data_IF_956478926418
#
_entry.id   IF_956478926418
#
_cell.length_a   1.000
_cell.length_b   1.000
_cell.length_c   1.000
_cell.angle_alpha   90.00
_cell.angle_beta   90.00
_cell.angle_gamma   90.00
#
_symmetry.space_group_name_H-M   'P 1'
#
loop_
_entity.id
_entity.type
_entity.pdbx_description
1 polymer ?
#
# COMPACT_ATOMS: atom_id res chain seq x y z
N UNK A 1 0.98 -31.32 -14.65
CA UNK A 1 -0.81 -31.73 -14.50
C UNK A 1 -1.66 -30.44 -14.02
N UNK A 2 -2.66 -29.39 -14.48
CA UNK A 2 -3.23 -28.77 -14.89
C UNK A 2 -4.01 -28.15 -13.25
N UNK A 3 -3.24 -27.07 -12.38
CA UNK A 3 -4.06 -27.01 -11.03
C UNK A 3 -5.82 -26.35 -10.99
N UNK A 4 -5.69 -26.36 -12.64
CA UNK A 4 -7.52 -26.08 -12.47
C UNK A 4 -8.13 -25.02 -12.59
N UNK A 5 -6.54 -23.45 -12.53
CA UNK A 5 -6.74 -22.20 -12.93
C UNK A 5 -6.25 -21.79 -13.94
N UNK A 6 -6.18 -22.87 -15.21
CA UNK A 6 -6.02 -22.43 -16.73
C UNK A 6 -6.85 -21.38 -17.11
N UNK A 7 -8.55 -21.80 -17.43
CA UNK A 7 -9.09 -20.83 -17.58
C UNK A 7 -9.29 -19.62 -17.46
N UNK A 8 -8.96 -19.39 -15.49
CA UNK A 8 -8.79 -17.89 -14.68
C UNK A 8 -7.65 -17.19 -14.97
N UNK A 9 -6.90 -18.13 -15.52
CA UNK A 9 -5.33 -17.42 -16.02
C UNK A 9 -5.90 -16.71 -17.62
N UNK A 10 -6.32 -17.44 -18.35
CA UNK A 10 -6.62 -17.12 -19.72
C UNK A 10 -7.23 -16.13 -19.89
N UNK A 11 -8.58 -15.85 -18.90
CA UNK A 11 -9.24 -14.68 -19.09
C UNK A 11 -8.44 -13.49 -18.47
N UNK A 12 -7.95 -13.50 -17.26
CA UNK A 12 -6.95 -12.50 -17.42
C UNK A 12 -5.63 -11.90 -17.95
N UNK A 13 -4.83 -12.74 -18.71
CA UNK A 13 -4.04 -12.14 -19.71
C UNK A 13 -5.21 -11.74 -20.96
N UNK A 14 -6.38 -12.08 -21.28
CA UNK A 14 -6.89 -11.59 -22.50
C UNK A 14 -7.36 -10.27 -21.69
N UNK A 15 -7.71 -9.75 -20.54
CA UNK A 15 -8.31 -8.94 -20.09
C UNK A 15 -7.16 -7.88 -19.91
N UNK A 16 -5.72 -8.51 -19.76
CA UNK A 16 -4.55 -7.34 -19.49
C UNK A 16 -4.06 -6.92 -21.19
N UNK A 17 -3.94 -7.88 -21.61
CA UNK A 17 -3.96 -7.74 -23.44
C UNK A 17 -5.07 -6.57 -23.81
N UNK A 18 -6.10 -6.92 -23.51
CA UNK A 18 -7.22 -6.12 -24.49
C UNK A 18 -6.92 -4.49 -23.57
N UNK A 19 -6.70 -4.11 -22.26
CA UNK A 19 -6.14 -2.97 -21.79
C UNK A 19 -5.30 -2.52 -22.31
N UNK A 20 -4.55 -3.10 -22.54
CA UNK A 20 -2.81 -2.40 -23.46
C UNK A 20 -3.21 -2.20 -25.05
N UNK A 21 -4.01 -3.25 -25.49
CA UNK A 21 -4.12 -3.07 -26.91
C UNK A 21 -4.99 -2.37 -27.35
N UNK A 22 -5.99 -1.89 -26.33
CA UNK A 22 -6.72 -0.59 -26.81
C UNK A 22 -6.41 0.44 -26.18
N UNK A 23 -5.24 0.62 -25.71
CA UNK A 23 -4.91 1.83 -25.18
C UNK A 23 -5.27 2.55 -24.47
N UNK A 24 -6.12 1.90 -23.35
CA UNK A 24 -6.60 2.28 -22.29
C UNK A 24 -5.28 2.09 -20.94
N UNK A 25 -4.58 1.42 -21.05
CA UNK A 25 -3.19 1.36 -20.05
C UNK A 25 -2.15 1.02 -21.03
N UNK A 26 -0.97 1.74 -20.44
CA UNK A 26 0.06 1.81 -21.18
C UNK A 26 1.13 0.39 -20.54
N UNK A 27 1.24 0.00 -19.13
CA UNK A 27 1.54 -1.31 -18.78
C UNK A 27 1.01 -1.53 -17.50
N UNK A 28 0.66 -2.90 -17.00
CA UNK A 28 -0.01 -3.42 -16.17
C UNK A 28 0.57 -4.66 -15.62
N UNK A 29 0.45 -4.97 -14.79
CA UNK A 29 1.19 -6.52 -13.82
C UNK A 29 -0.28 -6.54 -12.81
N UNK A 30 -0.31 -7.84 -13.26
CA UNK A 30 -1.71 -8.76 -11.80
C UNK A 30 -0.54 -9.82 -11.44
N UNK A 31 -0.72 -10.17 -10.27
CA UNK A 31 -0.77 -11.90 -9.67
C UNK A 31 -1.68 -12.04 -8.40
N UNK A 32 -1.85 -13.13 -8.53
CA UNK A 32 -2.75 -13.33 -7.68
C UNK A 32 -2.17 -15.27 -7.02
N UNK A 33 -2.08 -14.46 -5.29
CA UNK A 33 -2.20 -16.30 -4.82
C UNK A 33 -3.46 -17.28 -4.13
N UNK A 34 -3.29 -18.30 -4.14
CA UNK A 34 -4.09 -19.17 -3.38
C UNK A 34 -3.34 -19.66 -2.60
N UNK A 35 -3.80 -19.95 -1.12
CA UNK A 35 -3.13 -20.59 -0.32
C UNK A 35 -1.60 -20.43 -0.17
N UNK A 36 -1.17 -19.79 -0.68
CA UNK A 36 0.27 -19.81 -0.48
C UNK A 36 0.54 -20.23 -1.78
N UNK A 37 0.07 -20.36 -3.05
CA UNK A 37 0.46 -20.93 -4.13
C UNK A 37 0.07 -19.67 -5.00
N UNK A 38 0.84 -19.37 -6.50
CA UNK A 38 1.18 -18.38 -7.62
C UNK A 38 -0.49 -19.23 -8.33
N UNK A 39 -1.33 -18.02 -8.41
CA UNK A 39 -2.38 -18.89 -9.86
C UNK A 39 -2.87 -17.93 -10.75
N UNK A 40 -2.17 -16.99 -10.73
CA UNK A 40 -2.67 -16.26 -11.49
C UNK A 40 -1.06 -14.92 -11.78
N UNK A 41 0.10 -14.97 -12.56
CA UNK A 41 1.11 -14.03 -12.72
C UNK A 41 0.69 -13.40 -14.33
N UNK A 42 0.51 -12.00 -14.64
CA UNK A 42 -0.23 -11.57 -16.36
C UNK A 42 0.36 -10.56 -16.33
N UNK A 43 1.04 -9.60 -17.41
CA UNK A 43 1.74 -8.90 -17.14
C UNK A 43 1.97 -8.23 -18.76
N UNK A 44 1.34 -7.00 -19.55
CA UNK A 44 1.66 -6.24 -20.97
C UNK A 44 1.92 -4.93 -20.67
N UNK A 45 2.33 -5.13 -22.06
CA UNK A 45 2.51 -3.38 -22.33
C UNK A 45 3.98 -3.03 -21.88
N UNK A 46 4.03 -1.60 -21.87
CA UNK A 46 5.60 -1.07 -21.58
C UNK A 46 5.32 0.20 -20.46
N UNK A 47 6.66 -0.43 -19.48
CA UNK A 47 7.29 -0.07 -18.37
C UNK A 47 7.84 1.62 -18.46
N UNK A 48 8.11 1.79 -19.42
CA UNK A 48 8.79 2.97 -20.18
C UNK A 48 8.33 3.68 -21.42
N UNK A 49 7.73 4.79 -21.85
CA UNK A 49 7.39 4.79 -22.84
C UNK A 49 8.37 5.72 -23.77
N UNK A 50 9.26 5.96 -23.06
CA UNK A 50 10.60 6.60 -23.73
C UNK A 50 11.25 6.34 -24.53
N UNK A 51 11.60 4.63 -23.69
CA UNK A 51 12.52 4.07 -24.46
C UNK A 51 11.72 2.69 -24.82
N UNK A 52 10.51 2.49 -24.79
CA UNK A 52 10.02 1.23 -25.27
C UNK A 52 10.29 -0.02 -24.57
N UNK A 53 10.89 0.30 -22.83
CA UNK A 53 10.75 -0.71 -22.49
C UNK A 53 10.04 -1.41 -21.76
N UNK A 54 9.53 -2.77 -22.51
CA UNK A 54 8.23 -4.02 -22.22
C UNK A 54 8.63 -4.08 -20.33
N UNK A 55 7.14 -4.07 -19.70
CA UNK A 55 6.96 -4.64 -18.72
C UNK A 55 7.50 -6.18 -18.27
N UNK A 56 7.98 -6.56 -17.30
CA UNK A 56 8.39 -7.54 -17.02
C UNK A 56 7.83 -8.30 -15.21
N UNK A 57 7.88 -9.51 -15.34
CA UNK A 57 7.12 -9.81 -13.64
C UNK A 57 7.88 -9.12 -12.83
N UNK A 58 9.35 -8.84 -12.74
CA UNK A 58 9.97 -7.95 -11.78
C UNK A 58 9.95 -6.37 -11.47
N UNK A 59 9.06 -5.87 -13.04
CA UNK A 59 9.11 -4.18 -13.09
C UNK A 59 8.71 -3.87 -12.01
N UNK A 60 9.11 -2.94 -10.63
CA UNK A 60 9.04 -1.95 -9.87
C UNK A 60 7.65 -0.89 -10.40
N UNK A 61 6.41 -0.76 -9.99
CA UNK A 61 5.46 -0.01 -10.36
C UNK A 61 5.75 1.25 -9.07
N UNK A 62 5.61 3.08 -9.54
CA UNK A 62 5.35 3.38 -7.86
C UNK A 62 3.75 3.31 -7.94
N UNK A 63 3.55 2.70 -6.96
CA UNK A 63 1.86 2.39 -6.62
C UNK A 63 1.27 2.83 -5.81
N UNK A 64 2.04 4.51 -5.34
CA UNK A 64 1.28 5.24 -4.27
C UNK A 64 1.25 4.82 -2.62
N UNK A 65 -0.39 5.09 -2.11
CA UNK A 65 -0.48 4.48 -0.98
C UNK A 65 -0.77 3.16 -0.95
N UNK A 66 -0.67 2.39 -1.99
CA UNK A 66 -0.23 0.84 -1.74
C UNK A 66 0.97 0.36 -0.74
N UNK A 67 1.44 1.07 -0.77
CA UNK A 67 2.76 0.95 -0.25
C UNK A 67 2.48 1.19 1.60
N UNK A 68 1.40 2.08 2.28
CA UNK A 68 0.97 1.74 3.52
C UNK A 68 0.70 0.43 3.89
N UNK A 69 0.24 -0.17 2.85
CA UNK A 69 0.06 -1.76 3.05
C UNK A 69 1.48 -2.49 3.54
N UNK A 70 2.67 -2.23 3.22
CA UNK A 70 4.22 -2.93 3.64
C UNK A 70 4.12 -2.04 4.51
N UNK A 71 4.12 -1.28 5.02
CA UNK A 71 4.02 -0.29 5.94
C UNK A 71 3.74 -1.12 7.26
N UNK A 72 2.42 -0.91 6.95
CA UNK A 72 2.01 -1.62 8.14
C UNK A 72 2.84 -3.19 8.56
N UNK A 73 2.91 -3.68 7.12
CA UNK A 73 3.34 -5.16 7.23
C UNK A 73 4.93 -4.99 7.98
N UNK A 74 5.24 -4.10 7.57
CA UNK A 74 6.74 -4.48 8.68
C UNK A 74 6.53 -3.79 10.40
N UNK A 75 5.25 -2.94 10.32
CA UNK A 75 5.09 -2.90 11.90
C UNK A 75 4.55 -4.32 12.21
N UNK A 76 3.52 -4.94 12.12
CA UNK A 76 3.21 -5.84 12.37
C UNK A 76 4.27 -7.28 12.88
N UNK A 77 5.13 -7.90 11.61
CA UNK A 77 6.49 -7.92 11.41
C UNK A 77 7.46 -7.98 12.35
N UNK A 78 7.50 -6.42 12.72
CA UNK A 78 8.47 -6.12 14.41
C UNK A 78 7.26 -6.19 15.63
N UNK A 79 5.82 -6.22 15.65
CA UNK A 79 5.25 -6.47 16.62
C UNK A 79 5.48 -8.16 16.77
N UNK A 80 5.35 -8.93 15.99
CA UNK A 80 5.31 -10.00 16.02
C UNK A 80 6.60 -10.97 16.39
N UNK A 81 7.95 -10.10 15.99
CA UNK A 81 9.24 -10.31 17.12
C UNK A 81 9.25 -10.07 18.42
N UNK A 82 8.56 -8.80 18.23
CA UNK A 82 8.15 -8.41 20.24
C UNK A 82 9.03 -6.97 20.04
N UNK A 83 9.64 -6.25 18.63
CA UNK A 83 10.59 -5.05 18.79
C UNK A 83 9.66 -3.92 18.89
N UNK A 84 7.99 -3.99 18.69
CA UNK A 84 7.46 -2.71 18.62
C UNK A 84 5.86 -3.54 19.21
N UNK A 85 5.13 -2.52 19.86
CA UNK A 85 3.79 -2.56 20.32
C UNK A 85 2.56 -1.58 19.68
N UNK A 86 1.62 -2.11 19.47
CA UNK A 86 0.75 -1.24 18.64
C UNK A 86 0.38 -0.02 19.77
N UNK A 87 0.56 -0.21 20.86
CA UNK A 87 -0.07 0.67 21.32
C UNK A 87 1.17 1.65 22.44
N UNK A 88 2.07 1.44 21.73
CA UNK A 88 3.92 1.74 21.76
C UNK A 88 3.00 3.71 21.77
N UNK A 89 3.13 4.50 22.79
CA UNK A 89 3.23 5.95 22.59
C UNK A 89 4.60 6.48 22.00
N UNK A 90 4.57 7.03 20.64
CA UNK A 90 5.69 7.59 20.07
C UNK A 90 6.47 8.57 20.97
N UNK A 91 5.93 8.92 21.81
CA UNK A 91 7.08 9.91 22.43
C UNK A 91 8.13 9.09 23.40
N UNK A 92 7.65 7.87 23.88
CA UNK A 92 8.55 6.77 24.27
C UNK A 92 9.81 6.88 23.70
N UNK A 93 9.80 6.51 22.43
CA UNK A 93 11.11 6.43 21.38
C UNK A 93 11.07 7.40 20.57
N UNK A 94 10.29 8.67 20.37
CA UNK A 94 10.82 9.93 20.21
C UNK A 94 10.22 10.99 21.15
N UNK A 95 11.11 11.19 21.69
CA UNK A 95 10.90 11.94 23.15
C UNK A 95 10.44 14.05 22.57
N UNK A 96 10.82 14.14 21.27
CA UNK A 96 11.17 15.53 20.51
C UNK A 96 9.51 15.29 20.72
N UNK A 97 8.37 14.70 19.95
CA UNK A 97 7.22 14.00 19.68
C UNK A 97 6.50 14.54 20.69
N UNK A 98 6.57 14.35 22.20
CA UNK A 98 5.89 14.89 23.25
C UNK A 98 5.32 16.05 23.48
N UNK A 99 6.25 17.17 22.12
CA UNK A 99 5.58 18.56 22.44
C UNK A 99 3.95 18.74 22.37
N UNK A 100 3.19 19.69 22.54
CA UNK A 100 1.64 19.91 21.95
C UNK A 100 0.98 18.98 22.36
N UNK A 101 0.86 18.11 24.23
CA UNK A 101 0.33 17.49 24.55
C UNK A 101 0.37 15.54 23.61
N UNK A 102 1.13 15.48 22.39
CA UNK A 102 1.45 14.42 21.91
C UNK A 102 1.41 12.97 22.73
N UNK A 103 2.29 13.17 23.84
CA UNK A 103 2.54 12.07 24.57
C UNK A 103 1.62 11.07 24.70
N UNK A 104 0.68 11.23 24.76
CA UNK A 104 -0.69 9.95 24.51
C UNK A 104 -0.90 9.50 23.09
N UNK A 105 -0.56 10.14 22.28
CA UNK A 105 -0.34 9.33 20.95
C UNK A 105 0.31 8.49 20.77
N UNK A 106 -0.35 6.81 20.31
CA UNK A 106 0.18 5.84 19.85
C UNK A 106 0.32 5.32 18.45
N UNK A 107 1.12 4.24 18.39
CA UNK A 107 1.39 3.43 17.19
C UNK A 107 0.27 3.21 16.59
N UNK A 108 -0.92 2.76 17.60
CA UNK A 108 -2.48 2.50 16.96
C UNK A 108 -3.02 3.40 16.44
N UNK A 109 -2.90 4.94 17.05
CA UNK A 109 -3.43 5.81 16.39
C UNK A 109 -2.95 6.30 15.25
N UNK A 110 -1.21 6.19 15.04
CA UNK A 110 -1.90 6.55 13.71
C UNK A 110 -2.04 5.53 12.45
N UNK A 111 -1.81 3.59 12.87
CA UNK A 111 -2.17 3.04 11.79
C UNK A 111 -3.61 3.23 11.56
N UNK A 112 -4.51 3.86 12.73
CA UNK A 112 -5.85 3.89 12.04
C UNK A 112 -6.58 4.99 12.10
N UNK A 113 -5.07 6.00 11.35
CA UNK A 113 -5.47 7.21 10.82
C UNK A 113 -6.58 8.51 11.61
N UNK A 114 -5.87 7.76 13.00
CA UNK A 114 -6.72 8.56 14.39
C UNK A 114 -5.87 9.39 15.13
N UNK A 115 -4.75 9.57 14.41
CA UNK A 115 -3.58 10.40 15.57
C UNK A 115 -3.68 11.99 15.25
N UNK A 116 -4.70 12.65 15.01
CA UNK A 116 -5.06 14.34 14.53
C UNK A 116 -3.95 14.97 13.83
N UNK A 117 -3.01 14.19 13.53
CA UNK A 117 -2.08 14.84 12.46
C UNK A 117 -1.68 14.46 10.67
N UNK A 118 -2.99 14.59 10.53
CA UNK A 118 -2.96 14.05 8.80
C UNK A 118 -2.48 15.33 7.98
N UNK A 119 -2.74 16.58 8.29
CA UNK A 119 -2.09 18.18 7.97
C UNK A 119 -0.52 17.97 7.72
N UNK A 120 -0.49 18.95 6.48
CA UNK A 120 0.92 19.45 5.74
C UNK A 120 0.70 20.70 5.94
N UNK A 121 2.01 21.69 5.83
CA UNK A 121 2.25 22.97 5.52
C UNK A 121 1.64 23.16 3.88
N UNK A 122 0.90 24.49 3.51
CA UNK A 122 0.46 24.32 2.36
C UNK A 122 0.99 24.72 0.91
N UNK A 123 2.67 25.02 1.78
CA UNK A 123 3.62 25.44 0.85
C UNK A 123 4.59 24.32 0.36
N UNK A 124 4.40 23.04 1.10
CA UNK A 124 5.15 21.98 1.01
C UNK A 124 5.47 21.51 -0.42
N UNK A 125 7.13 21.23 -0.30
CA UNK A 125 7.26 20.86 -1.93
C UNK A 125 7.43 19.15 -2.35
N UNK A 126 8.06 18.73 -3.15
CA UNK A 126 8.74 17.16 -3.24
C UNK A 126 9.63 16.84 -2.59
N UNK A 127 10.62 18.15 -2.59
CA UNK A 127 11.85 18.23 -1.59
C UNK A 127 11.84 17.85 -0.79
N UNK A 128 10.80 18.59 0.27
CA UNK A 128 10.47 18.62 1.55
C UNK A 128 9.88 17.28 1.59
N UNK A 129 8.71 16.61 1.16
CA UNK A 129 8.76 14.94 0.83
C UNK A 129 9.80 13.72 1.25
N UNK A 130 11.28 14.64 0.40
CA UNK A 130 12.16 13.37 0.93
C UNK A 130 13.50 13.84 1.51
N UNK A 131 12.87 14.91 2.42
CA UNK A 131 14.06 15.63 3.86
C UNK A 131 13.39 14.74 4.72
N UNK A 132 14.22 13.93 5.33
CA UNK A 132 13.58 13.25 6.52
C UNK A 132 13.49 14.18 7.64
N UNK A 133 14.07 14.21 8.14
CA UNK A 133 14.75 14.92 9.09
C UNK A 133 13.78 16.24 9.47
N UNK A 134 13.75 17.02 8.23
CA UNK A 134 12.75 18.15 8.55
C UNK A 134 11.63 17.71 8.63
N UNK A 135 11.04 16.60 7.71
CA UNK A 135 9.42 15.97 8.43
C UNK A 135 9.68 15.74 9.56
N UNK A 136 10.04 14.81 10.33
CA UNK A 136 9.95 14.59 11.77
C UNK A 136 9.90 15.27 12.35
N UNK A 137 11.17 16.23 11.92
CA UNK A 137 11.11 17.97 12.79
C UNK A 137 9.68 18.38 13.18
N UNK A 138 9.13 18.97 11.96
CA UNK A 138 7.70 19.43 11.36
C UNK A 138 6.55 18.79 12.13
N UNK A 139 6.64 17.46 11.85
CA UNK A 139 5.36 16.20 13.09
C UNK A 139 5.43 16.71 14.37
N UNK A 140 7.15 17.01 15.03
CA UNK A 140 7.51 16.99 16.27
C UNK A 140 7.05 18.32 16.89
N UNK A 141 6.59 18.87 15.88
CA UNK A 141 6.32 20.49 16.61
C UNK A 141 5.40 20.75 16.28
N UNK A 142 4.34 19.61 15.29
CA UNK A 142 3.01 19.84 14.92
C UNK A 142 2.13 20.00 16.18
N UNK A 143 1.19 20.69 16.36
CA UNK A 143 -0.04 20.43 16.63
C UNK A 143 -1.01 19.58 16.47
N UNK A 144 -1.84 18.97 17.49
CA UNK A 144 -3.17 18.04 16.32
C UNK A 144 -4.00 18.64 16.76
N UNK A 145 -4.75 18.00 15.26
CA UNK A 145 -6.30 18.94 14.70
C UNK A 145 -6.91 18.93 16.09
N UNK A 146 -7.22 17.41 16.83
CA UNK A 146 -8.10 16.69 17.84
C UNK A 146 -7.53 16.01 18.60
N UNK A 147 -7.89 15.51 19.78
CA UNK A 147 -7.21 14.66 20.31
C UNK A 147 -7.62 13.12 19.94
N UNK A 148 -6.06 12.51 20.36
CA UNK A 148 -6.05 10.96 19.54
C UNK A 148 -7.38 10.08 19.80
N UNK A 149 -7.46 9.71 18.84
CA UNK A 149 -8.93 8.21 18.49
C UNK A 149 -10.15 9.49 17.92
N UNK A 150 -10.28 10.70 18.21
CA UNK A 150 -11.64 11.75 18.11
C UNK A 150 -11.85 11.34 16.46
N UNK A 151 -11.02 11.22 16.20
CA UNK A 151 -11.53 11.37 14.54
C UNK A 151 -10.65 10.76 13.14
N UNK A 152 -11.47 10.47 12.23
CA UNK A 152 -11.20 9.06 11.40
C UNK A 152 -10.44 10.62 10.58
N UNK A 153 -9.21 10.77 9.83
CA UNK A 153 -8.64 11.52 8.74
C UNK A 153 -7.74 10.72 8.46
N UNK A 154 -7.83 10.39 6.97
CA UNK A 154 -6.64 9.80 6.33
C UNK A 154 -5.38 10.24 6.17
N UNK A 155 -4.28 9.96 7.39
CA UNK A 155 -2.79 10.49 7.13
C UNK A 155 -2.04 10.28 5.58
N UNK A 156 -2.74 11.22 4.51
CA UNK A 156 -2.12 10.76 3.43
C UNK A 156 -0.24 10.55 2.96
N UNK A 157 0.37 11.80 3.45
CA UNK A 157 2.18 11.82 3.78
C UNK A 157 2.46 11.51 4.96
N UNK A 158 1.04 12.26 6.28
CA UNK A 158 2.23 12.22 6.97
C UNK A 158 2.11 10.54 7.77
N UNK A 159 1.35 9.41 7.37
CA UNK A 159 1.67 8.58 7.88
C UNK A 159 2.90 7.87 7.87
N UNK A 160 3.74 8.03 6.59
CA UNK A 160 4.76 7.59 6.42
C UNK A 160 6.07 8.02 7.56
N UNK A 161 6.22 9.30 7.79
CA UNK A 161 7.29 9.54 8.76
C UNK A 161 6.66 9.50 10.37
N UNK A 162 5.70 9.36 10.43
CA UNK A 162 5.00 8.82 12.03
C UNK A 162 5.02 7.60 12.29
N UNK A 163 5.36 6.26 11.44
CA UNK A 163 5.38 5.15 11.64
C UNK A 163 7.04 4.81 11.43
N UNK A 164 7.15 5.49 10.15
CA UNK A 164 8.91 5.32 9.57
C UNK A 164 9.58 5.65 10.69
N UNK A 165 9.59 6.76 11.22
CA UNK A 165 10.13 7.60 12.86
C UNK A 165 10.73 6.77 13.81
N UNK A 166 9.02 6.09 14.22
CA UNK A 166 8.69 5.35 15.39
C UNK A 166 9.77 3.59 14.99
N UNK A 167 9.63 3.21 13.96
CA UNK A 167 10.68 2.34 13.57
C UNK A 167 12.01 2.71 13.85
N UNK A 168 12.10 3.51 13.12
CA UNK A 168 13.60 3.91 13.12
C UNK A 168 14.25 4.37 14.46
N UNK A 169 13.72 4.35 15.53
CA UNK A 169 13.89 4.94 17.02
C UNK A 169 13.73 3.74 17.83
N UNK A 170 12.97 3.28 17.41
CA UNK A 170 12.38 1.99 18.47
C UNK A 170 13.40 0.67 18.16
N UNK A 171 14.25 0.92 16.02
CA UNK A 171 15.09 -0.39 16.24
C UNK A 171 16.33 -0.38 15.91
N UNK A 172 16.68 1.23 15.35
CA UNK A 172 17.89 1.70 14.87
C UNK A 172 18.18 1.31 13.58
N UNK A 173 16.65 0.65 12.94
CA UNK A 173 16.86 0.33 11.13
C UNK A 173 16.16 1.43 10.53
N UNK A 174 16.22 1.89 9.63
CA UNK A 174 15.66 2.97 8.62
C UNK A 174 14.41 1.65 8.32
N UNK A 175 13.05 2.11 8.18
CA UNK A 175 11.83 0.99 7.76
C UNK A 175 12.30 0.25 6.27
N UNK A 176 13.11 0.78 5.20
CA UNK A 176 13.03 0.41 3.79
C UNK A 176 14.42 -1.03 4.24
N UNK A 177 15.10 -0.60 5.12
CA UNK A 177 16.46 -1.51 5.32
C UNK A 177 14.99 -3.39 6.15
N UNK A 178 14.72 -2.70 7.32
CA UNK A 178 13.76 -3.68 7.68
C UNK A 178 12.70 -4.12 6.36
N UNK A 179 11.98 -3.98 5.53
CA UNK A 179 11.13 -4.15 4.32
C UNK A 179 11.92 -4.75 3.95
N UNK A 180 13.44 -4.60 3.38
CA UNK A 180 14.44 -5.65 2.77
C UNK A 180 14.61 -6.60 3.44
N UNK A 181 14.56 -6.54 4.71
CA UNK A 181 15.81 -7.88 5.45
C UNK A 181 14.76 -8.87 6.20
N UNK A 182 13.51 -8.08 6.51
CA UNK A 182 12.54 -8.98 7.12
C UNK A 182 11.48 -9.61 6.02
N UNK A 183 11.19 -8.52 5.04
CA UNK A 183 10.02 -9.17 4.35
C UNK A 183 10.51 -9.66 3.05
N UNK A 184 11.33 -8.94 1.97
CA UNK A 184 11.34 -8.97 0.64
C UNK A 184 12.54 -10.21 0.46
N UNK A 185 13.64 -9.94 1.38
CA UNK A 185 14.84 -11.16 1.51
C UNK A 185 14.32 -12.73 1.62
N UNK A 186 13.40 -12.84 2.80
CA UNK A 186 13.14 -14.57 2.97
C UNK A 186 11.80 -14.73 1.82
N UNK A 187 10.87 -13.52 1.09
CA UNK A 187 9.76 -14.21 0.29
C UNK A 187 10.40 -14.46 -1.16
N UNK A 188 12.20 -14.22 -1.09
CA UNK A 188 13.05 -14.48 -2.29
C UNK A 188 12.14 -13.25 -3.03
N UNK A 189 11.85 -12.04 -2.68
CA UNK A 189 11.77 -11.33 -3.90
C UNK A 189 12.36 -9.63 -3.83
N UNK A 190 14.04 -9.53 -3.44
CA UNK A 190 14.91 -8.65 -3.44
C UNK A 190 14.64 -7.69 -4.55
N UNK A 191 14.54 -6.27 -4.44
CA UNK A 191 14.67 -5.78 -5.58
C UNK A 191 13.25 -5.36 -6.34
N UNK A 192 12.07 -5.78 -5.56
CA UNK A 192 10.43 -5.56 -5.91
C UNK A 192 9.84 -4.79 -5.13
N UNK A 193 10.30 -4.78 -3.85
CA UNK A 193 9.20 -3.99 -2.91
C UNK A 193 10.29 -3.13 -2.26
N UNK A 194 9.79 -1.33 -2.23
CA UNK A 194 10.57 -0.60 -1.83
C UNK A 194 9.76 0.45 -1.07
N UNK A 195 10.48 1.40 -0.40
CA UNK A 195 9.90 2.75 0.14
C UNK A 195 10.76 3.72 -0.88
N UNK A 196 11.46 3.58 -0.41
CA UNK A 196 13.26 4.79 -1.52
C UNK A 196 13.87 3.56 -2.48
N UNK A 197 14.05 3.82 -3.28
CA UNK A 197 14.84 3.04 -4.54
C UNK A 197 15.73 3.48 -4.74
N UNK A 198 16.63 2.39 -4.55
CA UNK A 198 18.19 2.43 -4.96
C UNK A 198 18.58 3.48 -6.36
N UNK A 199 19.67 3.97 -5.96
CA UNK A 199 20.23 4.53 -7.81
C UNK A 199 20.35 3.34 -8.42
N UNK A 200 21.22 2.34 -8.57
CA UNK A 200 20.96 1.21 -9.30
C UNK A 200 19.79 0.59 -9.76
N UNK A 201 18.44 0.26 -8.90
CA UNK A 201 17.10 -0.08 -9.76
C UNK A 201 16.40 1.01 -9.79
N UNK A 202 16.49 2.35 -9.93
CA UNK A 202 15.98 3.51 -10.97
C UNK A 202 15.73 3.09 -12.58
N UNK A 203 16.49 2.65 -12.85
CA UNK A 203 16.22 2.48 -14.60
C UNK A 203 15.03 1.62 -14.35
N UNK A 204 15.00 0.39 -13.35
CA UNK A 204 14.07 -0.78 -13.72
C UNK A 204 12.47 -0.31 -13.01
N UNK A 205 12.45 0.84 -12.69
CA UNK A 205 10.96 1.49 -12.13
C UNK A 205 9.98 1.64 -13.71
N UNK A 206 8.85 1.73 -13.40
CA UNK A 206 7.55 1.79 -14.53
C UNK A 206 7.70 3.76 -14.04
N UNK A 207 7.66 4.03 -15.71
CA UNK A 207 7.33 5.69 -15.71
C UNK A 207 6.13 5.61 -15.26
N UNK A 208 5.62 6.39 -14.87
CA UNK A 208 4.40 7.18 -14.24
C UNK A 208 4.54 7.91 -15.79
N UNK A 209 2.76 8.02 -16.16
CA UNK A 209 1.99 8.79 -17.24
C UNK A 209 0.56 9.08 -16.54
N UNK A 210 -0.08 10.42 -16.13
CA UNK A 210 -1.23 10.44 -16.19
C UNK A 210 -2.43 10.40 -16.79
N UNK A 211 -3.55 10.44 -16.83
CA UNK A 211 -4.49 9.83 -17.38
C UNK A 211 -5.51 10.48 -16.78
N UNK A 212 -6.14 11.51 -16.34
CA UNK A 212 -6.26 12.71 -16.01
C UNK A 212 -6.57 12.59 -14.26
N UNK A 213 -5.70 11.79 -13.72
CA UNK A 213 -5.69 11.42 -11.97
C UNK A 213 -5.59 13.18 -11.59
N UNK A 214 -4.87 13.87 -12.38
CA UNK A 214 -4.27 15.06 -11.60
C UNK A 214 -5.35 16.22 -11.44
N UNK A 215 -6.07 16.14 -12.48
CA UNK A 215 -7.16 17.14 -13.25
C UNK A 215 -8.18 16.84 -11.90
N UNK A 216 -8.43 15.36 -11.79
CA UNK A 216 -9.46 15.06 -10.42
C UNK A 216 -9.80 15.30 -9.44
N UNK A 217 -7.88 15.21 -9.12
CA UNK A 217 -7.66 15.62 -7.32
C UNK A 217 -7.84 17.07 -7.55
N UNK A 218 -6.97 17.90 -8.57
CA UNK A 218 -7.27 19.66 -8.15
C UNK A 218 -9.11 19.69 -8.53
N UNK A 219 -9.42 19.30 -9.21
CA UNK A 219 -11.30 19.02 -9.39
C UNK A 219 -11.92 18.94 -7.74
N UNK A 220 -11.13 17.85 -7.15
CA UNK A 220 -11.50 17.17 -5.90
C UNK A 220 -11.45 18.46 -4.68
N UNK A 221 -10.10 18.91 -4.95
CA UNK A 221 -9.69 20.16 -3.70
C UNK A 221 -10.46 21.16 -3.67
N UNK A 222 -11.55 21.28 -4.46
CA UNK A 222 -12.43 22.78 -4.51
C UNK A 222 -13.51 22.63 -4.06
N UNK A 223 -14.13 21.21 -3.93
CA UNK A 223 -15.12 20.58 -3.63
C UNK A 223 -14.89 19.57 -1.70
N UNK A 224 -13.67 19.74 -1.76
CA UNK A 224 -12.95 18.55 -0.75
C UNK A 224 -12.83 19.91 0.42
N UNK A 225 -13.32 20.61 1.65
CA UNK A 225 -12.46 21.72 2.23
C UNK A 225 -10.66 20.67 2.98
N UNK A 226 -10.98 19.64 2.89
CA UNK A 226 -9.95 18.97 3.76
C UNK A 226 -8.78 18.81 2.91
N UNK A 227 -8.76 18.38 1.83
CA UNK A 227 -7.70 17.40 0.77
C UNK A 227 -6.35 18.36 0.27
N UNK A 228 -6.56 19.85 0.30
CA UNK A 228 -5.80 20.92 0.75
C UNK A 228 -4.86 20.27 1.37
N UNK A 229 -5.05 20.29 3.14
CA UNK A 229 -4.65 20.04 4.05
C UNK A 229 -3.98 18.76 4.38
N UNK A 230 -4.31 18.08 3.70
CA UNK A 230 -3.69 16.57 3.92
C UNK A 230 -2.61 16.43 2.64
N UNK A 231 -3.19 17.20 1.53
CA UNK A 231 -2.42 16.67 -0.05
C UNK A 231 -2.12 18.10 -0.39
N UNK A 232 -1.47 19.05 -0.02
CA UNK A 232 -0.85 20.58 -0.27
C UNK A 232 -0.97 20.91 -2.36
N UNK A 233 -1.17 21.56 -2.66
CA UNK A 233 -0.97 21.51 -4.47
C UNK A 233 -0.12 21.21 -4.91
N UNK A 234 0.98 21.38 -4.27
CA UNK A 234 3.20 21.23 -4.23
C UNK A 234 3.22 19.81 -4.19
N UNK A 235 2.29 18.99 -3.65
CA UNK A 235 2.87 17.46 -3.34
C UNK A 235 1.53 16.44 -3.04
N UNK A 236 0.25 16.61 -4.74
CA UNK A 236 -0.73 16.12 -4.88
C UNK A 236 -0.27 14.65 -4.93
N UNK A 237 -1.16 13.06 -4.50
CA UNK A 237 -0.27 11.97 -4.40
C UNK A 237 -0.62 11.58 -6.54
N UNK A 238 0.29 12.15 -7.38
CA UNK A 238 -0.07 11.52 -8.70
C UNK A 238 1.03 11.52 -9.35
N UNK A 239 0.91 11.58 -10.19
CA UNK A 239 1.93 11.38 -11.39
C UNK A 239 2.98 12.18 -11.05
N UNK A 240 3.06 13.90 -11.16
CA UNK A 240 3.71 14.59 -10.79
C UNK A 240 4.41 14.66 -9.79
N UNK A 241 4.44 14.24 -8.94
CA UNK A 241 4.78 14.01 -7.71
C UNK A 241 5.60 12.63 -7.41
N UNK A 242 4.88 11.35 -7.53
CA UNK A 242 5.53 10.21 -7.65
C UNK A 242 6.63 9.78 -7.95
N UNK A 243 6.29 10.03 -9.28
CA UNK A 243 7.33 9.56 -10.31
C UNK A 243 8.32 10.89 -10.01
N UNK A 244 8.79 11.76 -9.50
CA UNK A 244 9.86 12.53 -9.02
C UNK A 244 10.76 11.55 -8.56
N UNK A 245 12.05 11.43 -9.40
CA UNK A 245 13.58 11.21 -9.22
C UNK A 245 14.04 11.05 -7.10
N UNK A 246 13.55 12.37 -6.63
CA UNK A 246 13.75 13.00 -5.54
C UNK A 246 12.84 11.97 -4.41
N UNK A 247 11.13 12.18 -4.91
CA UNK A 247 10.47 11.34 -4.24
C UNK A 247 10.54 9.65 -4.18
N UNK A 248 11.28 9.34 -5.49
CA UNK A 248 11.31 7.71 -5.93
C UNK A 248 12.35 7.00 -5.04
N UNK A 249 13.77 8.10 -4.16
CA UNK A 249 14.71 7.36 -3.66
C UNK A 249 14.70 7.95 -2.19
N UNK A 250 13.46 8.96 -1.79
CA UNK A 250 12.76 9.01 -0.59
C UNK A 250 12.49 7.95 0.19
N UNK A 251 12.89 7.50 1.37
CA UNK A 251 12.44 6.55 2.20
C UNK A 251 11.22 7.28 2.85
N UNK A 252 10.15 7.24 1.92
CA UNK A 252 8.63 7.74 2.51
C UNK A 252 8.17 6.53 2.58
N UNK A 253 7.26 5.74 3.84
CA UNK A 253 6.10 4.55 3.44
C UNK A 253 5.02 5.22 3.62
N UNK A 254 4.57 6.25 2.98
CA UNK A 254 3.74 6.68 2.82
C UNK A 254 3.10 6.19 1.47
N UNK A 255 3.89 6.37 0.55
CA UNK A 255 4.12 5.62 -0.98
C UNK A 255 4.86 4.03 -0.71
N UNK A 256 5.07 3.22 -2.11
CA UNK A 256 5.64 2.40 -2.52
C UNK A 256 5.72 2.26 -3.70
N UNK A 257 7.18 1.55 -4.36
CA UNK A 257 7.38 1.25 -5.52
C UNK A 257 7.02 -0.40 -5.21
N UNK A 258 6.67 -1.45 -6.14
CA UNK A 258 6.55 -2.27 -6.00
C UNK A 258 5.96 -3.23 -7.05
N UNK A 259 6.67 -4.66 -7.66
CA UNK A 259 5.63 -5.26 -8.51
C UNK A 259 4.72 -5.69 -8.00
N UNK A 260 3.42 -6.33 -8.54
CA UNK A 260 2.06 -7.18 -7.95
C UNK A 260 2.78 -8.40 -7.64
N UNK A 261 3.31 -9.06 -8.25
CA UNK A 261 3.48 -10.21 -7.59
C UNK A 261 4.52 -9.99 -6.09
N UNK A 262 5.57 -9.38 -6.18
CA UNK A 262 6.09 -9.63 -4.77
C UNK A 262 4.99 -8.45 -3.47
N UNK A 263 4.03 -7.80 -3.96
CA UNK A 263 2.99 -7.28 -3.44
C UNK A 263 1.76 -8.68 -3.10
N UNK A 264 1.52 -9.28 -4.02
CA UNK A 264 0.60 -10.68 -3.58
C UNK A 264 1.11 -11.20 -2.62
N UNK A 265 2.38 -11.48 -3.12
CA UNK A 265 3.05 -12.73 -2.53
C UNK A 265 3.46 -12.26 -0.89
N UNK A 266 3.69 -10.79 -0.53
CA UNK A 266 3.41 -10.66 0.77
C UNK A 266 2.21 -11.03 1.67
N UNK A 267 1.22 -10.51 0.84
CA UNK A 267 -0.08 -10.60 1.51
C UNK A 267 -0.27 -11.96 2.11
N UNK A 268 0.09 -12.46 0.99
CA UNK A 268 -0.17 -14.52 1.05
C UNK A 268 0.71 -14.91 2.20
N UNK A 269 1.87 -14.11 2.27
CA UNK A 269 2.74 -14.76 3.74
C UNK A 269 2.34 -14.11 5.06
N UNK A 270 1.06 -13.29 4.86
CA UNK A 270 0.38 -12.96 6.04
C UNK A 270 -0.72 -13.72 5.93
N UNK A 271 -1.10 -14.47 5.12
CA UNK A 271 -2.50 -15.01 5.83
C UNK A 271 -1.67 -16.70 6.28
N UNK A 272 -0.57 -17.56 5.52
CA UNK A 272 0.00 -18.60 5.75
C UNK A 272 1.05 -18.80 4.98
N UNK A 273 1.38 -19.86 5.04
CA UNK A 273 3.04 -20.44 4.62
C UNK A 273 3.09 -20.06 3.01
N UNK A 274 4.19 -19.38 2.38
CA UNK A 274 4.81 -19.25 1.47
C UNK A 274 6.13 -19.65 0.88
N UNK A 275 6.55 -20.86 0.69
CA UNK A 275 7.51 -21.27 0.53
C UNK A 275 8.50 -21.53 1.90
N UNK A 276 7.40 -21.65 3.09
CA UNK A 276 8.65 -21.44 4.05
C UNK A 276 8.66 -20.62 4.98
N UNK A 277 7.84 -19.41 4.29
CA UNK A 277 7.87 -18.57 5.08
C UNK A 277 6.40 -17.73 5.39
N UNK A 278 6.15 -17.53 6.64
CA UNK A 278 5.24 -17.06 7.04
C UNK A 278 5.74 -15.27 7.88
N UNK A 279 4.89 -14.76 7.88
CA UNK A 279 5.12 -13.17 8.26
C UNK A 279 4.83 -12.95 9.96
N UNK A 280 3.35 -13.23 9.76
CA UNK A 280 2.81 -13.23 11.14
C UNK A 280 2.08 -14.22 11.75
N UNK A 281 1.74 -14.47 12.98
CA UNK A 281 0.45 -15.72 13.76
C UNK A 281 -0.33 -15.59 13.12
N UNK A 282 -1.22 -16.62 13.49
CA UNK A 282 -2.66 -16.70 12.59
C UNK A 282 -3.64 -15.69 13.38
N UNK A 283 -3.12 -15.06 14.87
CA UNK A 283 -3.69 -14.63 16.03
C UNK A 283 -3.30 -13.28 15.87
N UNK A 284 -2.00 -12.82 15.66
CA UNK A 284 -1.78 -11.28 15.31
C UNK A 284 -2.74 -11.02 13.72
N UNK A 285 -2.51 -11.97 12.87
CA UNK A 285 -3.37 -11.64 11.93
C UNK A 285 -4.80 -11.29 12.37
N UNK A 286 -5.84 -11.87 12.97
CA UNK A 286 -6.81 -11.40 13.11
C UNK A 286 -7.30 -10.35 13.91
N UNK A 287 -5.93 -10.18 15.06
CA UNK A 287 -5.71 -8.91 15.32
C UNK A 287 -5.41 -7.70 14.81
N UNK A 288 -4.84 -7.50 13.55
CA UNK A 288 -4.30 -6.63 12.78
C UNK A 288 -5.33 -6.09 11.69
N UNK A 289 -6.35 -7.12 11.25
CA UNK A 289 -7.66 -7.02 9.98
C UNK A 289 -8.75 -6.82 11.01
N UNK A 290 -8.66 -6.94 12.46
CA UNK A 290 -10.11 -6.99 12.86
C UNK A 290 -10.15 -5.21 12.61
N UNK A 291 -11.98 -4.60 12.37
CA UNK A 291 -11.99 -3.66 12.44
C UNK A 291 -11.64 -2.85 13.44
N UNK A 292 -10.98 -1.94 13.40
CA UNK A 292 -10.70 -0.96 14.71
C UNK A 292 -11.14 0.33 15.21
N UNK A 293 -11.68 0.93 13.69
CA UNK A 293 -12.22 1.92 13.60
C UNK A 293 -13.11 2.15 12.18
N UNK A 294 -14.39 3.07 12.59
CA UNK A 294 -15.19 2.97 11.01
C UNK A 294 -16.01 4.56 11.73
N UNK A 295 -16.05 4.92 10.52
CA UNK A 295 -17.04 6.21 11.01
C UNK A 295 -16.85 7.15 9.36
N UNK A 296 -16.98 8.50 9.32
CA UNK A 296 -17.06 9.77 8.04
C UNK A 296 -15.24 10.04 7.85
N UNK A 297 -14.75 9.70 7.57
CA UNK A 297 -13.52 9.84 6.60
C UNK A 297 -13.56 11.35 6.58
N UNK A 298 -12.46 12.14 7.44
CA UNK A 298 -12.83 13.49 7.80
C UNK A 298 -12.22 14.42 6.28
N UNK A 299 -11.52 13.64 5.18
CA UNK A 299 -10.93 14.56 4.25
C UNK A 299 -11.86 14.04 3.06
N UNK A 300 -12.59 12.74 2.76
CA UNK A 300 -13.19 12.62 1.77
C UNK A 300 -14.83 12.71 2.32
N UNK A 301 -15.36 12.38 3.66
CA UNK A 301 -16.67 12.54 3.81
C UNK A 301 -17.54 11.47 4.06
N UNK A 302 -16.77 10.42 3.25
CA UNK A 302 -17.39 9.09 3.00
C UNK A 302 -16.74 8.27 4.24
N UNK A 303 -17.90 6.74 4.75
CA UNK A 303 -17.64 5.96 5.62
C UNK A 303 -16.19 5.40 4.72
N UNK A 304 -15.25 5.41 6.60
CA UNK A 304 -14.12 4.35 5.85
C UNK A 304 -14.04 3.35 6.89
N UNK A 305 -13.43 2.22 6.44
CA UNK A 305 -13.10 0.93 7.89
C UNK A 305 -11.75 0.73 8.11
N UNK A 306 -10.86 0.80 9.12
CA UNK A 306 -9.49 0.25 9.17
C UNK A 306 -9.40 -0.69 10.11
N UNK A 307 -8.37 -1.72 9.76
CA UNK A 307 -7.54 -2.35 10.77
C UNK A 307 -6.33 -1.52 11.32
N UNK A 308 -5.13 -2.70 11.70
CA UNK A 308 -4.01 -1.93 12.33
C UNK A 308 -3.54 -1.57 10.88
N UNK A 309 -3.54 -0.36 10.09
CA UNK A 309 -2.77 -0.21 9.09
C UNK A 309 -3.41 -0.49 7.38
N UNK A 310 -4.59 -0.94 7.71
CA UNK A 310 -5.15 -1.91 6.37
C UNK A 310 -6.37 -1.41 6.21
N UNK A 311 -7.19 -0.99 5.26
CA UNK A 311 -8.39 -0.94 4.80
C UNK A 311 -8.98 -1.82 5.56
N UNK A 312 -10.39 -1.97 5.43
CA UNK A 312 -10.66 -4.02 5.47
C UNK A 312 -12.45 -3.49 5.36
N UNK A 313 -12.82 -4.41 3.98
CA UNK A 313 -14.07 -4.24 3.85
C UNK A 313 -15.00 -5.06 4.07
N UNK A 314 -16.38 -4.69 3.78
CA UNK A 314 -17.38 -5.86 4.37
C UNK A 314 -17.51 -6.96 4.13
N UNK A 315 -16.41 -7.64 3.14
CA UNK A 315 -16.62 -9.05 3.08
C UNK A 315 -15.49 -9.78 3.62
N UNK A 316 -14.43 -8.66 4.82
CA UNK A 316 -13.28 -8.96 5.48
C UNK A 316 -12.09 -9.40 4.71
N UNK A 317 -12.21 -9.13 3.08
CA UNK A 317 -10.62 -8.76 2.93
C UNK A 317 -10.58 -7.70 3.55
N UNK A 318 -9.16 -7.36 3.66
CA UNK A 318 -8.04 -6.21 3.80
C UNK A 318 -7.08 -5.84 2.90
N UNK A 319 -6.20 -4.37 2.74
CA UNK A 319 -5.57 -4.24 1.77
C UNK A 319 -4.79 -3.16 2.18
N UNK A 320 -4.30 -2.35 0.75
CA UNK A 320 -4.41 -0.87 0.82
C UNK A 320 -4.37 -0.64 -1.19
N UNK A 321 -4.74 0.20 -1.40
CA UNK A 321 -5.15 1.13 -2.22
C UNK A 321 -4.03 2.26 -2.89
N UNK A 322 -4.09 2.59 -3.59
CA UNK A 322 -3.33 4.07 -4.29
C UNK A 322 -3.87 4.92 -4.72
N UNK A 323 -3.99 6.01 -5.47
CA UNK A 323 -4.34 7.13 -5.75
C UNK A 323 -4.54 6.91 -7.26
N UNK A 324 -3.69 6.29 -7.62
CA UNK A 324 -3.26 5.96 -9.23
C UNK A 324 -3.83 4.66 -9.88
N UNK A 325 -4.43 4.01 -8.73
CA UNK A 325 -5.26 2.25 -9.20
C UNK A 325 -4.66 1.22 -9.51
N UNK A 326 -3.43 1.52 -8.35
CA UNK A 326 -2.88 -0.07 -8.01
C UNK A 326 -3.26 -0.55 -6.73
N UNK A 327 -3.60 -1.71 -6.56
CA UNK A 327 -4.13 -1.79 -5.30
C UNK A 327 -3.33 -3.48 -4.37
N UNK A 328 -3.51 -3.93 -3.51
CA UNK A 328 -3.15 -5.42 -3.24
C UNK A 328 -4.38 -5.37 -1.99
N UNK A 329 -4.85 -6.52 -1.98
CA UNK A 329 -5.75 -6.76 -1.30
C UNK A 329 -6.01 -8.57 -0.81
N UNK A 330 -5.93 -9.07 0.39
CA UNK A 330 -6.16 -9.98 0.95
C UNK A 330 -7.54 -10.73 1.20
N UNK A 331 -7.72 -11.79 1.44
CA UNK A 331 -9.22 -12.22 1.34
C UNK A 331 -9.07 -13.88 2.68
N UNK A 332 -8.96 -13.57 3.73
CA UNK A 332 -8.54 -14.32 4.37
C UNK A 332 -9.48 -15.82 4.40
N UNK A 333 -10.67 -15.95 4.45
CA UNK A 333 -11.99 -16.72 3.86
C UNK A 333 -11.74 -17.60 2.76
N UNK A 334 -10.79 -17.22 1.82
CA UNK A 334 -10.90 -17.71 0.58
C UNK A 334 -9.42 -18.40 0.59
N UNK A 335 -8.29 -17.60 1.54
CA UNK A 335 -6.79 -17.76 1.33
C UNK A 335 -6.93 -17.05 -0.27
N UNK A 336 -7.00 -16.13 -0.28
CA UNK A 336 -6.85 -15.48 -1.81
C UNK A 336 -5.78 -14.14 -1.53
N UNK A 337 -5.35 -14.04 -2.42
CA UNK A 337 -4.23 -12.93 -2.29
C UNK A 337 -4.17 -12.20 -3.53
N UNK A 338 -4.71 -10.79 -3.91
CA UNK A 338 -4.63 -10.14 -5.54
C UNK A 338 -4.19 -8.62 -5.31
N UNK A 339 -3.01 -8.37 -6.14
CA UNK A 339 -2.43 -7.07 -6.51
C UNK A 339 -2.58 -7.35 -8.18
N UNK A 340 -2.43 -5.50 -8.20
CA UNK A 340 -2.02 -5.31 -9.52
C UNK A 340 -1.65 -3.45 -9.69
N UNK A 341 -0.80 -3.40 -10.18
CA UNK A 341 -0.26 -2.32 -10.87
C UNK A 341 -0.26 -1.85 -11.82
N UNK A 342 -0.16 -0.27 -12.51
CA UNK A 342 0.02 0.01 -13.31
C UNK A 342 0.88 1.18 -13.53
N UNK A 343 1.17 2.07 -14.87
CA UNK A 343 1.87 3.06 -14.69
C UNK A 343 1.11 4.08 -15.32
N UNK A 344 -0.34 3.78 -16.00
CA UNK A 344 -0.84 4.91 -16.67
C UNK A 344 -2.10 5.46 -15.55
N UNK A 345 -1.45 6.10 -14.34
CA UNK A 345 -2.91 6.30 -13.51
C UNK A 345 -3.68 7.09 -13.69
N UNK A 346 -4.81 6.98 -13.35
CA UNK A 346 -5.82 7.67 -13.35
C UNK A 346 -7.00 6.94 -12.24
N UNK A 347 -8.26 7.59 -12.36
CA UNK A 347 -8.91 7.25 -11.30
C UNK A 347 -11.07 7.31 -11.93
N UNK A 348 -11.39 6.76 -11.14
CA UNK A 348 -13.16 6.89 -11.48
C UNK A 348 -14.18 5.73 -11.73
N UNK A 349 -15.16 5.61 -11.90
CA UNK A 349 -15.85 4.40 -12.18
C UNK A 349 -15.86 3.65 -13.25
N UNK A 350 -15.41 1.95 -12.80
CA UNK A 350 -14.94 1.38 -13.62
C UNK A 350 -13.25 1.21 -13.80
N UNK A 351 -12.78 1.39 -12.84
CA UNK A 351 -11.28 1.31 -13.01
C UNK A 351 -11.07 -0.25 -12.83
N UNK A 352 -10.08 -0.58 -13.78
CA UNK A 352 -9.57 -1.67 -14.54
C UNK A 352 -9.02 -2.91 -14.00
N UNK A 353 -8.30 -2.16 -12.50
CA UNK A 353 -7.50 -2.99 -11.15
C UNK A 353 -8.66 -3.36 -10.67
N UNK A 354 -9.69 -2.78 -10.26
CA UNK A 354 -10.60 -3.48 -9.59
C UNK A 354 -11.59 -4.29 -9.96
N UNK A 355 -11.78 -4.31 -11.29
CA UNK A 355 -12.39 -5.45 -12.33
C UNK A 355 -11.56 -6.13 -12.03
N UNK A 356 -10.54 -6.26 -12.37
CA UNK A 356 -9.54 -7.47 -12.11
C UNK A 356 -9.52 -8.28 -10.88
N UNK A 357 -8.88 -7.15 -9.51
CA UNK A 357 -9.55 -7.66 -8.45
C UNK A 357 -10.97 -8.32 -8.39
N UNK A 358 -12.05 -8.21 -8.89
CA UNK A 358 -13.57 -8.62 -8.75
C UNK A 358 -13.37 -9.87 -9.34
N UNK A 359 -12.79 -10.05 -10.46
CA UNK A 359 -12.42 -11.21 -11.50
C UNK A 359 -12.32 -12.44 -11.01
N UNK A 360 -11.08 -12.37 -10.48
CA UNK A 360 -10.12 -13.25 -10.08
C UNK A 360 -10.89 -13.65 -8.57
N UNK A 361 -11.15 -13.06 -7.72
CA UNK A 361 -12.18 -13.15 -6.07
C UNK A 361 -13.19 -14.04 -6.63
N UNK A 362 -14.30 -13.64 -7.85
CA UNK A 362 -15.67 -14.41 -7.98
C UNK A 362 -14.89 -15.84 -8.78
N UNK A 363 -14.00 -15.54 -9.18
CA UNK A 363 -13.95 -16.88 -9.98
C UNK A 363 -13.27 -17.99 -9.18
N UNK A 364 -12.14 -17.40 -8.16
CA UNK A 364 -12.10 -18.25 -6.87
C UNK A 364 -13.29 -18.66 -6.27
N UNK A 365 -13.80 -17.85 -5.56
CA UNK A 365 -15.29 -18.31 -5.16
C UNK A 365 -15.97 -18.95 -5.62
N UNK A 366 -16.43 -19.28 -7.04
CA UNK A 366 -17.29 -19.87 -7.92
C UNK A 366 -16.47 -21.55 -7.72
N UNK A 367 -15.11 -21.53 -7.97
CA UNK A 367 -14.19 -22.43 -8.11
C UNK A 367 -14.08 -23.47 -6.70
N UNK A 368 -14.13 -22.78 -5.62
CA UNK A 368 -14.44 -22.97 -4.18
C UNK A 368 -15.90 -24.08 -3.93
N UNK A 369 -16.98 -23.27 -4.13
CA UNK A 369 -18.12 -23.69 -3.92
C UNK A 369 -18.63 -24.97 -4.94
N UNK A 370 -18.01 -24.86 -6.17
CA UNK A 370 -18.33 -25.86 -7.25
C UNK A 370 -17.54 -27.17 -6.75
N UNK A 371 -16.42 -27.33 -6.42
CA UNK A 371 -15.97 -28.52 -5.52
C UNK A 371 -16.15 -28.86 -4.41
N UNK A 372 -17.58 -28.35 -4.13
CA UNK A 372 -18.31 -29.16 -3.32
C UNK A 372 -17.85 -29.72 -1.69
N UNK A 373 -16.60 -28.83 -0.56
CA UNK A 373 -16.00 -28.99 -0.01
C UNK A 373 -15.09 -30.44 0.15
N UNK A 374 -14.34 -30.27 -1.04
CA UNK A 374 -13.23 -31.46 -0.89
C UNK A 374 -12.52 -30.72 -0.42
N UNK A 375 -12.33 -30.55 0.91
CA UNK A 375 -11.39 -30.60 2.20
C UNK A 375 -10.42 -30.36 1.42
N UNK A 376 -9.33 -29.78 1.22
CA UNK A 376 -7.95 -29.63 1.26
C UNK A 376 -7.40 -29.04 3.43
N UNK A 377 -7.98 -29.99 3.52
CA UNK A 377 -7.31 -30.33 4.79
C UNK A 377 -6.15 -31.46 4.68
N UNK A 378 -4.93 -31.06 4.73
CA UNK A 378 -3.37 -31.18 4.59
C UNK A 378 -2.70 -30.10 5.07
#
# INVERSE_FOLDING_TARGET
>A
MSDGWDGLRAKVHEFVDDLVGSGREAGVQVAAYLHGRPIVEAYAGTADPATGRPVTPDTPFPSISTGKGLTATVVHVLAERGQLHHDLPLARVWPEFAAHGKDRITLRHVLTHTAGLPALPADTTPADLADWDRMCALLADAEPLWEPGERLAYHAWTFGWLVGETVHRATGRRISQVLAEEIAAPLGVPGELFFGVPEADLPRVARLTDNGLAAMIDQAAGVLPNLDRVAPPGVRPDARTAGRPEVLRADLPAVGTLSARAAARMYAALLGDVDGVRLISADRLREVTTEAVRGPEWVFGAEAAWGLGYAVDADGSFGAAGSGGSLAFAYPQLGLTVAATRNRVAAGDGDPMEQLRTLIRDEVRAGVESDGGRTYRR
#
